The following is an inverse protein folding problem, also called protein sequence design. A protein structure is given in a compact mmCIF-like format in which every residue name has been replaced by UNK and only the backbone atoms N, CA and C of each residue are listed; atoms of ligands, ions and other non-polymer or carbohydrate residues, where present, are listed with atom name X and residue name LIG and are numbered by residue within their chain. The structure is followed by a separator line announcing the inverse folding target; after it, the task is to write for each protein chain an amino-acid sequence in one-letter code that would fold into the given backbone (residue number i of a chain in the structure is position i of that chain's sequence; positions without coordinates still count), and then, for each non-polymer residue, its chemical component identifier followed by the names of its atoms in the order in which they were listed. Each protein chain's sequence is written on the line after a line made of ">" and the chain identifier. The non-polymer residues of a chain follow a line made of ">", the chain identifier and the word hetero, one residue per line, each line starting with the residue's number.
data_IF_896973658943
#
_entry.id   IF_896973658943
#
_cell.length_a   1.000
_cell.length_b   1.000
_cell.length_c   1.000
_cell.angle_alpha   90.00
_cell.angle_beta   90.00
_cell.angle_gamma   90.00
#
_symmetry.space_group_name_H-M   'P 1'
#
loop_
_entity.id
_entity.type
_entity.pdbx_description
1 polymer ?
#
# COMPACT_ATOMS: atom_id res chain seq x y z
N UNK A 1 -11.62 9.72 -12.11
CA UNK A 1 -11.57 8.29 -12.56
C UNK A 1 -10.91 7.63 -11.61
N UNK A 2 -11.20 6.11 -11.20
CA UNK A 2 -10.54 5.20 -9.83
C UNK A 2 -10.46 3.97 -10.75
N UNK A 3 -9.19 3.58 -10.52
CA UNK A 3 -8.66 2.19 -11.15
C UNK A 3 -8.11 1.46 -10.01
N UNK A 4 -8.50 0.14 -9.69
CA UNK A 4 -8.17 -0.98 -8.80
C UNK A 4 -7.23 -1.63 -9.85
N UNK A 5 -6.09 -1.86 -9.13
CA UNK A 5 -5.04 -2.50 -9.67
C UNK A 5 -4.21 -3.83 -8.49
N UNK A 6 -4.33 -5.03 -9.07
CA UNK A 6 -3.34 -6.06 -8.23
C UNK A 6 -2.09 -6.26 -8.95
N UNK A 7 -1.08 -6.39 -8.37
CA UNK A 7 0.14 -6.52 -8.72
C UNK A 7 0.65 -7.93 -8.40
N UNK A 8 0.02 -8.89 -9.37
CA UNK A 8 0.45 -10.30 -8.84
C UNK A 8 1.61 -10.95 -9.14
N UNK A 9 2.10 -11.29 -7.97
CA UNK A 9 3.48 -11.51 -8.11
C UNK A 9 3.91 -13.22 -7.49
N UNK A 10 2.00 -13.77 -7.62
CA UNK A 10 2.11 -15.33 -6.96
C UNK A 10 2.13 -15.22 -5.60
N UNK A 11 1.97 -16.29 -4.97
CA UNK A 11 1.54 -16.57 -3.31
C UNK A 11 2.08 -17.51 -2.73
N UNK A 12 2.59 -17.53 -1.37
CA UNK A 12 2.77 -18.53 -0.15
C UNK A 12 1.78 -19.31 -0.01
N UNK A 13 0.15 -19.09 -0.12
CA UNK A 13 -0.72 -19.96 0.28
C UNK A 13 -0.88 -20.95 -0.20
N UNK A 14 -0.63 -21.71 0.87
CA UNK A 14 -0.62 -23.42 -0.52
C UNK A 14 -1.95 -24.28 -0.67
N UNK A 15 -3.05 -23.47 0.27
CA UNK A 15 -4.36 -23.92 -0.31
C UNK A 15 -4.41 -23.67 -1.40
N UNK A 16 -4.45 -21.93 -2.31
CA UNK A 16 -4.68 -21.59 -3.31
C UNK A 16 -4.13 -22.40 -4.33
N UNK A 17 -2.49 -23.08 -4.06
CA UNK A 17 -2.33 -24.20 -4.98
C UNK A 17 -3.15 -25.22 -5.49
N UNK A 18 -3.67 -25.45 -4.42
CA UNK A 18 -4.35 -27.01 -4.74
C UNK A 18 -5.79 -26.16 -5.21
N UNK A 19 -6.20 -25.23 -5.13
CA UNK A 19 -7.69 -24.18 -5.17
C UNK A 19 -7.68 -24.48 -7.06
N UNK A 20 -8.91 -25.08 -7.58
CA UNK A 20 -9.00 -25.48 -8.73
C UNK A 20 -9.90 -24.15 -9.58
N UNK A 21 -10.46 -22.82 -8.59
CA UNK A 21 -11.12 -21.71 -8.51
C UNK A 21 -9.99 -20.60 -8.26
N UNK A 22 -8.67 -20.61 -8.37
CA UNK A 22 -7.53 -19.96 -7.71
C UNK A 22 -7.09 -19.22 -8.91
N UNK A 23 -7.62 -17.75 -9.17
CA UNK A 23 -7.39 -17.25 -10.38
C UNK A 23 -5.96 -16.45 -10.63
N UNK A 24 -5.02 -16.80 -9.91
CA UNK A 24 -3.97 -16.38 -9.92
C UNK A 24 -2.46 -16.85 -10.42
N UNK A 25 -1.37 -16.23 -10.43
CA UNK A 25 -0.38 -17.31 -10.38
C UNK A 25 0.00 -18.72 -9.50
N UNK A 26 -0.15 -19.45 -10.23
CA UNK A 26 0.28 -20.83 -9.35
C UNK A 26 1.83 -20.98 -9.37
N UNK A 27 2.19 -19.99 -8.54
CA UNK A 27 4.17 -20.15 -8.21
C UNK A 27 3.77 -19.22 -6.82
N UNK A 28 5.11 -19.69 -6.19
CA UNK A 28 5.87 -18.91 -4.95
C UNK A 28 5.77 -17.49 -5.32
N UNK A 29 5.65 -16.46 -3.86
CA UNK A 29 6.06 -15.35 -3.96
C UNK A 29 7.05 -14.61 -4.79
N UNK A 30 7.21 -13.91 -5.66
CA UNK A 30 8.79 -13.10 -6.24
C UNK A 30 8.54 -12.04 -5.45
N UNK A 31 10.17 -12.12 -5.00
CA UNK A 31 10.57 -11.41 -3.84
C UNK A 31 12.14 -10.49 -4.62
N UNK A 32 12.74 -9.40 -3.88
CA UNK A 32 13.80 -9.08 -4.23
C UNK A 32 13.62 -8.19 -5.67
N UNK A 33 14.44 -8.50 -6.17
CA UNK A 33 15.17 -7.40 -7.54
C UNK A 33 13.96 -7.61 -8.46
N UNK A 34 13.55 -8.84 -8.90
CA UNK A 34 12.30 -9.27 -9.07
C UNK A 34 10.89 -8.40 -9.36
N UNK A 35 10.44 -7.81 -8.25
CA UNK A 35 9.30 -7.45 -7.44
C UNK A 35 9.67 -5.87 -7.35
N UNK A 36 10.96 -5.78 -7.12
CA UNK A 36 10.78 -4.09 -7.03
C UNK A 36 11.03 -3.44 -8.20
N UNK A 37 11.98 -4.38 -9.40
CA UNK A 37 11.30 -3.83 -10.78
C UNK A 37 9.87 -3.56 -11.42
N UNK A 38 9.26 -4.71 -10.82
CA UNK A 38 7.73 -4.53 -11.44
C UNK A 38 7.11 -3.35 -11.21
N UNK A 39 7.16 -3.45 -9.72
CA UNK A 39 6.49 -1.68 -8.67
C UNK A 39 7.06 -0.38 -9.62
N UNK A 40 8.36 -0.72 -9.67
CA UNK A 40 8.77 0.53 -10.43
C UNK A 40 8.60 0.90 -11.72
N UNK A 41 8.44 0.09 -12.48
CA UNK A 41 7.85 -0.08 -13.88
C UNK A 41 6.18 0.48 -13.70
N UNK A 42 5.54 -0.42 -13.09
CA UNK A 42 3.60 0.21 -12.78
C UNK A 42 3.75 1.68 -12.15
N UNK A 43 4.62 1.94 -11.44
CA UNK A 43 4.92 3.22 -10.52
C UNK A 43 5.36 4.62 -11.70
N UNK A 44 6.43 4.16 -12.63
CA UNK A 44 6.79 4.94 -13.83
C UNK A 44 5.48 5.21 -15.01
N UNK A 45 5.14 4.04 -15.35
CA UNK A 45 4.09 4.03 -16.22
C UNK A 45 2.45 5.05 -15.90
N UNK A 46 2.38 4.41 -14.74
CA UNK A 46 1.03 5.29 -13.92
C UNK A 46 1.53 6.57 -14.22
N UNK A 47 2.94 7.26 -13.87
CA UNK A 47 2.55 8.81 -13.66
C UNK A 47 2.97 8.73 -15.50
N UNK A 48 3.49 8.40 -16.33
CA UNK A 48 3.70 8.48 -17.81
C UNK A 48 2.51 8.76 -18.62
N UNK A 49 1.18 7.67 -17.71
CA UNK A 49 0.20 7.54 -18.44
C UNK A 49 -0.88 8.57 -17.81
N UNK A 50 -0.75 9.01 -17.14
CA UNK A 50 -1.72 9.55 -16.43
C UNK A 50 -1.65 11.22 -15.32
N UNK A 51 -0.30 11.22 -15.66
CA UNK A 51 0.70 12.54 -15.11
C UNK A 51 1.26 12.54 -13.63
N UNK A 52 1.83 13.90 -13.44
CA UNK A 52 2.09 14.06 -12.50
C UNK A 52 1.64 14.53 -10.88
N UNK A 53 0.25 14.50 -11.07
CA UNK A 53 -0.59 14.40 -10.13
C UNK A 53 -1.73 13.19 -9.97
N UNK A 54 -1.11 11.90 -10.16
CA UNK A 54 -2.03 10.64 -10.49
C UNK A 54 -1.64 10.48 -9.07
N UNK A 55 -2.60 10.12 -8.38
CA UNK A 55 -2.71 9.49 -6.77
C UNK A 55 -2.54 8.31 -6.89
N UNK A 56 -1.24 7.43 -6.19
CA UNK A 56 -1.11 6.06 -6.10
C UNK A 56 -1.28 5.70 -4.42
N UNK A 57 -2.33 5.05 -4.30
CA UNK A 57 -2.70 4.75 -2.99
C UNK A 57 -2.39 3.33 -2.69
N UNK A 58 -1.18 2.64 -1.65
CA UNK A 58 0.02 1.74 -1.82
C UNK A 58 -1.40 1.01 -0.59
N UNK A 59 -1.32 -0.34 -0.46
CA UNK A 59 -2.50 -0.92 0.11
C UNK A 59 -2.26 -2.35 0.28
N UNK A 60 -2.45 -2.87 1.78
CA UNK A 60 -2.16 -4.40 1.97
C UNK A 60 -1.12 -5.06 1.73
N UNK A 61 -0.07 -4.32 1.52
CA UNK A 61 1.93 -4.75 1.25
C UNK A 61 1.92 -5.33 2.73
N UNK A 62 2.82 -6.24 3.03
CA UNK A 62 3.57 -6.57 3.90
C UNK A 62 4.07 -5.71 4.65
N UNK A 63 3.94 -5.43 5.87
CA UNK A 63 4.70 -4.21 7.02
C UNK A 63 6.19 -3.76 5.92
N UNK A 64 7.11 -4.42 6.04
CA UNK A 64 8.36 -4.54 5.72
C UNK A 64 8.79 -3.85 4.20
N UNK A 65 7.24 -4.46 3.22
CA UNK A 65 7.59 -3.43 2.03
C UNK A 65 6.73 -2.55 1.59
N UNK A 66 5.73 -2.42 2.28
CA UNK A 66 5.14 -0.95 2.87
C UNK A 66 5.65 -0.18 3.28
N UNK A 67 6.91 -0.15 4.41
CA UNK A 67 7.66 0.93 4.73
C UNK A 67 8.72 1.05 3.24
N UNK A 68 9.48 -0.10 2.56
CA UNK A 68 9.95 0.37 1.82
C UNK A 68 9.59 0.84 0.25
N UNK A 69 8.52 0.49 0.13
CA UNK A 69 7.89 1.22 -0.84
C UNK A 69 7.27 3.01 -1.06
N UNK A 70 7.44 3.21 0.32
CA UNK A 70 6.28 4.55 0.77
C UNK A 70 7.80 5.35 0.87
N UNK A 71 8.98 4.96 1.65
CA UNK A 71 10.02 5.75 1.61
C UNK A 71 10.85 5.82 0.20
N UNK A 72 10.50 5.06 -0.45
CA UNK A 72 11.71 5.44 -1.58
C UNK A 72 10.36 6.09 -2.64
N UNK A 73 9.20 6.23 -2.53
CA UNK A 73 8.00 7.08 -3.62
C UNK A 73 7.46 8.34 -2.94
N UNK A 74 7.24 8.40 -1.81
CA UNK A 74 6.59 9.31 -1.23
C UNK A 74 7.01 10.89 -1.41
N UNK A 75 8.23 11.16 -1.61
CA UNK A 75 8.78 12.67 -2.14
C UNK A 75 9.16 13.02 -3.81
N UNK A 76 8.91 11.62 -4.41
CA UNK A 76 8.67 11.60 -6.26
C UNK A 76 7.66 11.48 -6.72
N UNK A 77 6.58 10.69 -6.38
CA UNK A 77 5.59 10.71 -6.69
C UNK A 77 4.01 10.99 -5.64
N UNK A 78 3.38 11.41 -6.23
CA UNK A 78 1.97 11.59 -5.53
C UNK A 78 1.39 10.09 -5.02
N UNK A 79 1.95 10.00 -3.39
CA UNK A 79 1.33 8.36 -3.29
C UNK A 79 1.40 8.49 -1.78
N UNK A 80 1.15 7.65 -1.13
CA UNK A 80 0.65 7.20 0.43
C UNK A 80 0.63 5.90 0.30
N UNK A 81 0.36 5.21 1.80
CA UNK A 81 0.36 4.24 2.50
C UNK A 81 -1.36 3.93 3.38
N UNK A 82 -2.27 3.65 2.86
CA UNK A 82 -3.56 3.57 3.72
C UNK A 82 -3.30 2.83 5.45
N UNK A 83 -2.69 1.95 4.94
CA UNK A 83 -2.20 1.04 6.41
C UNK A 83 -1.70 1.59 7.20
N UNK A 84 -0.84 2.71 6.88
CA UNK A 84 0.15 3.08 7.76
C UNK A 84 -0.43 4.85 7.84
N UNK A 85 -0.45 5.91 6.96
CA UNK A 85 -0.74 6.90 7.12
C UNK A 85 -2.19 7.34 7.47
N UNK A 86 -3.23 6.73 6.86
CA UNK A 86 -4.70 6.77 6.98
C UNK A 86 -5.26 6.67 8.45
N UNK A 87 -4.55 5.32 8.63
CA UNK A 87 -4.94 4.35 10.20
C UNK A 87 -4.61 5.40 11.17
N UNK A 88 -3.16 6.03 10.93
CA UNK A 88 -2.71 6.91 11.73
C UNK A 88 -3.56 8.09 12.02
N UNK A 89 -3.79 8.66 11.03
CA UNK A 89 -5.01 10.05 10.86
C UNK A 89 -6.40 9.79 11.73
N UNK A 90 -6.60 8.88 11.24
CA UNK A 90 -8.21 8.31 12.21
C UNK A 90 -7.66 7.94 13.39
N UNK A 91 -6.63 7.49 13.67
CA UNK A 91 -6.23 7.37 15.47
C UNK A 91 -6.34 8.42 16.00
N UNK A 92 -5.76 9.62 15.10
CA UNK A 92 -4.89 10.90 15.89
C UNK A 92 -6.21 11.90 15.98
N UNK A 93 -7.26 11.65 14.64
CA UNK A 93 -8.52 12.54 14.89
C UNK A 93 -9.30 11.96 16.19
N UNK A 94 -9.37 10.65 16.28
CA UNK A 94 -10.31 9.52 17.30
C UNK A 94 -9.48 10.66 19.13
N UNK A 95 -8.48 10.79 19.12
CA UNK A 95 -7.98 11.48 20.07
C UNK A 95 -8.34 12.80 20.35
N UNK A 96 -8.01 13.59 19.25
CA UNK A 96 -8.23 14.53 19.18
C UNK A 96 -9.86 15.13 19.52
N UNK A 97 -11.01 14.20 19.26
CA UNK A 97 -12.21 14.47 19.96
C UNK A 97 -12.56 13.42 21.17
N UNK A 98 -11.72 12.96 22.10
CA UNK A 98 -11.51 12.62 23.41
C UNK A 98 -11.40 13.45 24.37
N UNK A 99 -10.23 14.67 23.71
CA UNK A 99 -9.76 16.09 24.56
C UNK A 99 -10.73 16.23 24.58
N UNK A 100 -11.84 16.94 23.51
CA UNK A 100 -12.43 17.73 23.91
C UNK A 100 -13.55 17.06 24.96
N UNK A 101 -14.17 15.87 24.91
CA UNK A 101 -14.91 15.55 25.72
C UNK A 101 -14.47 14.81 27.16
N UNK A 102 -13.01 15.03 27.33
CA UNK A 102 -12.62 14.21 28.79
C UNK A 102 -11.94 15.79 29.32
N UNK A 103 -11.83 16.22 28.75
CA UNK A 103 -11.18 17.60 29.31
C UNK A 103 -9.71 17.48 29.42
N UNK A 104 -9.35 16.59 29.19
CA UNK A 104 -7.50 15.87 29.66
C UNK A 104 -6.92 16.37 28.44
N UNK A 105 -5.72 16.92 28.16
CA UNK A 105 -4.99 17.32 27.45
C UNK A 105 -4.15 16.23 26.45
N UNK A 106 -3.90 15.67 25.24
CA UNK A 106 -3.36 14.96 25.08
C UNK A 106 -2.04 14.67 25.00
N UNK A 107 -1.41 15.74 25.52
CA UNK A 107 0.14 15.85 25.95
C UNK A 107 0.29 15.53 27.42
N UNK A 108 -0.66 15.14 28.24
CA UNK A 108 -0.71 14.85 29.62
C UNK A 108 -0.99 13.12 29.64
#
# INVERSE_FOLDING_TARGET
>A
MRLPVVLYCGTNNEEYHADPFYIGLRQKRGCGENFEQLVDEFMNASKAKYGDEVLLQLEDFGISTAFHLLRKYQNKLCTFNDDTQDTASVVFGGLLASETLSGKSISE
#
